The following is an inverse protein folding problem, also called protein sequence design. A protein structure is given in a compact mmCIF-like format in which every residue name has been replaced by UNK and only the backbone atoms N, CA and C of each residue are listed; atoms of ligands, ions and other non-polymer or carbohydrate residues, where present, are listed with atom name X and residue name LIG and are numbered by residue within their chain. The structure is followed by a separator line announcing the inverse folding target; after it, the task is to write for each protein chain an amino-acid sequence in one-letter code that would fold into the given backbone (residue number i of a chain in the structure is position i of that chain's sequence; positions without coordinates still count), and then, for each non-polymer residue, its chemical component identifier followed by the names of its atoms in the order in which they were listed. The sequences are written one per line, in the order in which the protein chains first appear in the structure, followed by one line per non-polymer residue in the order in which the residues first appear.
data_IF_707793042201
#
_entry.id   IF_707793042201
#
_cell.length_a   1.000
_cell.length_b   1.000
_cell.length_c   1.000
_cell.angle_alpha   90.00
_cell.angle_beta   90.00
_cell.angle_gamma   90.00
#
_symmetry.space_group_name_H-M   'P 1'
#
loop_
_entity.id
_entity.type
_entity.pdbx_description
1 polymer ?
#
# COMPACT_ATOMS: atom_id res chain seq x y z
N UNK A 1 53.78 47.50 7.88
CA UNK A 1 54.68 48.68 7.60
C UNK A 1 53.50 50.38 7.89
N UNK A 2 53.82 50.70 9.33
CA UNK A 2 53.04 51.54 9.65
C UNK A 2 53.18 52.93 8.90
N UNK A 3 51.76 53.03 8.13
CA UNK A 3 51.77 54.36 7.01
C UNK A 3 51.51 55.64 8.00
N UNK A 4 53.20 56.28 8.02
CA UNK A 4 52.33 57.58 8.40
C UNK A 4 51.60 58.51 7.95
N UNK A 5 50.76 58.94 8.24
CA UNK A 5 49.82 60.22 8.27
C UNK A 5 49.83 61.48 8.13
N UNK A 6 50.57 62.01 6.70
CA UNK A 6 51.61 62.78 6.54
C UNK A 6 50.50 64.23 6.55
N UNK A 7 49.26 63.98 6.43
CA UNK A 7 48.45 65.21 6.77
C UNK A 7 47.93 65.18 8.40
N UNK A 8 48.02 64.07 9.21
CA UNK A 8 48.40 64.45 10.38
C UNK A 8 49.32 64.62 11.22
N UNK A 9 50.66 65.03 10.43
CA UNK A 9 52.00 65.30 11.04
C UNK A 9 52.36 66.80 10.70
N UNK A 10 51.36 67.09 9.47
CA UNK A 10 51.47 68.91 9.05
C UNK A 10 50.41 69.22 10.16
N UNK A 11 49.25 68.52 10.73
CA UNK A 11 47.98 68.87 11.32
C UNK A 11 46.90 69.83 10.32
N UNK A 12 46.98 69.46 9.21
CA UNK A 12 46.04 69.95 8.04
C UNK A 12 45.08 68.80 7.96
N UNK A 13 43.92 69.23 7.18
CA UNK A 13 42.74 68.17 6.86
C UNK A 13 43.17 67.95 5.69
N UNK A 14 42.82 66.26 4.81
CA UNK A 14 43.08 66.14 4.11
C UNK A 14 42.30 67.32 2.79
N UNK A 15 41.64 67.91 2.49
CA UNK A 15 40.80 68.84 1.83
C UNK A 15 41.74 70.14 1.70
N UNK A 16 42.71 70.08 2.10
CA UNK A 16 43.71 71.27 2.58
C UNK A 16 44.10 71.84 1.15
N UNK A 17 43.80 72.78 0.94
CA UNK A 17 45.18 73.78 -0.33
C UNK A 17 46.33 73.45 -0.09
N UNK A 18 46.80 73.72 -1.23
CA UNK A 18 48.35 73.40 -1.06
C UNK A 18 48.75 74.93 -0.65
N UNK A 19 48.29 76.21 -0.16
CA UNK A 19 48.31 77.51 0.17
C UNK A 19 48.54 77.45 1.53
N UNK A 20 47.91 76.43 2.52
CA UNK A 20 46.85 76.22 3.60
C UNK A 20 48.36 74.81 4.18
N UNK A 21 48.22 73.83 3.42
CA UNK A 21 49.72 72.92 3.59
C UNK A 21 51.18 73.36 3.46
N UNK A 22 51.30 74.74 3.09
CA UNK A 22 52.58 75.66 3.05
C UNK A 22 52.34 76.25 4.08
N UNK A 23 51.38 77.21 4.53
CA UNK A 23 51.07 77.99 6.08
C UNK A 23 51.63 77.12 7.11
N UNK A 24 51.19 75.45 6.85
CA UNK A 24 51.36 74.81 8.09
C UNK A 24 52.66 74.60 8.42
N UNK A 25 52.98 74.04 7.46
CA UNK A 25 54.76 73.55 7.10
C UNK A 25 55.38 75.12 7.58
N UNK A 26 55.47 75.92 7.53
CA UNK A 26 56.02 77.10 7.93
C UNK A 26 55.80 77.57 9.54
N UNK A 27 54.97 77.26 9.98
CA UNK A 27 54.58 77.14 11.82
C UNK A 27 55.23 76.30 12.26
N UNK A 28 54.98 75.14 11.69
CA UNK A 28 55.66 73.91 12.11
C UNK A 28 57.09 73.82 12.48
N UNK A 29 57.71 74.45 10.96
CA UNK A 29 59.01 74.50 10.84
C UNK A 29 59.61 75.58 11.73
N UNK A 30 59.30 76.38 12.30
CA UNK A 30 59.11 77.60 13.09
C UNK A 30 59.39 77.01 14.33
N UNK A 31 58.11 76.55 14.86
CA UNK A 31 57.97 75.50 16.02
C UNK A 31 58.86 74.39 16.39
N UNK A 32 59.34 73.70 15.37
CA UNK A 32 60.69 72.78 15.47
C UNK A 32 61.47 73.05 15.09
N UNK A 33 62.24 74.04 14.73
CA UNK A 33 63.52 74.41 14.16
C UNK A 33 64.34 74.00 15.24
N UNK A 34 65.41 72.99 14.49
CA UNK A 34 66.91 72.73 15.52
C UNK A 34 67.33 73.59 16.09
N UNK A 35 67.52 74.79 16.02
CA UNK A 35 68.54 75.98 16.80
C UNK A 35 67.51 76.68 18.22
N UNK A 36 65.93 75.94 18.01
CA UNK A 36 65.48 76.30 19.42
C UNK A 36 64.96 74.92 20.10
N UNK A 37 64.96 73.91 19.36
CA UNK A 37 64.42 73.04 19.85
C UNK A 37 65.10 71.94 19.52
N UNK A 38 66.36 71.73 19.92
CA UNK A 38 67.20 70.02 19.66
C UNK A 38 66.76 68.77 19.65
N UNK A 39 65.78 68.42 20.33
CA UNK A 39 65.56 67.08 20.38
C UNK A 39 64.03 66.92 19.13
N UNK A 40 64.03 68.20 18.68
CA UNK A 40 63.06 68.14 17.70
C UNK A 40 63.09 67.32 16.27
N UNK A 41 64.63 67.03 16.02
CA UNK A 41 65.00 66.78 14.42
C UNK A 41 64.30 65.64 13.20
N UNK A 42 64.33 64.63 14.73
CA UNK A 42 63.55 63.59 14.28
C UNK A 42 62.16 63.71 13.98
N UNK A 43 60.97 64.57 14.37
CA UNK A 43 59.90 65.13 13.70
C UNK A 43 60.04 66.11 12.76
N UNK A 44 61.08 67.25 13.04
CA UNK A 44 61.49 68.03 11.92
C UNK A 44 61.79 67.07 10.22
N UNK A 45 62.38 66.21 9.96
CA UNK A 45 62.73 65.72 9.35
C UNK A 45 61.63 64.98 9.14
N UNK A 46 60.32 64.46 9.44
CA UNK A 46 59.14 63.73 9.40
C UNK A 46 58.09 64.92 8.73
N UNK A 47 58.07 66.16 9.24
CA UNK A 47 57.69 67.53 8.82
C UNK A 47 58.06 67.64 7.55
N UNK A 48 59.33 67.85 7.20
CA UNK A 48 59.93 68.06 5.92
C UNK A 48 59.29 67.13 4.89
N UNK A 49 59.51 65.72 5.01
CA UNK A 49 59.35 65.05 4.63
C UNK A 49 57.92 64.87 4.02
N UNK A 50 56.93 65.05 4.61
CA UNK A 50 55.32 65.17 4.69
C UNK A 50 55.09 65.98 3.54
N UNK A 51 55.82 67.64 3.99
CA UNK A 51 55.63 68.67 2.95
C UNK A 51 56.09 68.22 1.60
N UNK A 52 57.12 67.80 1.27
CA UNK A 52 57.65 66.92 -0.49
C UNK A 52 56.97 66.15 -0.97
N UNK A 53 56.05 65.42 -0.01
CA UNK A 53 55.13 64.63 -1.14
C UNK A 53 53.70 65.58 -1.02
N UNK A 54 53.75 66.04 -0.14
CA UNK A 54 52.20 66.74 -0.20
C UNK A 54 52.13 68.21 -1.18
N UNK A 55 53.48 68.89 -1.01
CA UNK A 55 53.38 70.25 -2.31
C UNK A 55 52.98 69.59 -3.80
N UNK A 56 53.88 68.54 -4.15
CA UNK A 56 53.58 67.96 -5.60
C UNK A 56 52.77 67.53 -5.62
N UNK A 57 51.31 68.02 -6.55
CA UNK A 57 49.85 67.18 -7.15
C UNK A 57 50.21 66.17 -7.39
N UNK A 58 51.36 65.46 -8.10
CA UNK A 58 51.44 64.42 -8.55
C UNK A 58 52.24 63.29 -7.34
N UNK A 59 52.65 63.35 -6.95
CA UNK A 59 53.14 62.80 -5.16
C UNK A 59 52.09 62.31 -4.41
N UNK A 60 50.67 63.86 -4.15
CA UNK A 60 49.72 63.85 -3.10
C UNK A 60 49.11 62.54 -3.97
N UNK A 61 48.59 63.01 -4.97
CA UNK A 61 47.61 62.02 -5.77
C UNK A 61 47.95 60.60 -5.62
N UNK A 62 49.20 60.05 -6.18
CA UNK A 62 49.49 58.87 -5.81
C UNK A 62 49.66 58.16 -4.61
N UNK A 63 50.06 59.36 -3.13
CA UNK A 63 49.50 59.03 -1.46
C UNK A 63 48.09 58.87 -1.43
N UNK A 64 46.99 60.01 -1.95
CA UNK A 64 45.79 59.70 -1.43
C UNK A 64 44.90 58.09 -2.48
N UNK A 65 45.85 58.16 -3.58
CA UNK A 65 45.71 56.80 -3.88
C UNK A 65 45.86 55.22 -3.24
N UNK A 66 47.15 55.48 -2.74
CA UNK A 66 47.39 54.74 -1.91
C UNK A 66 46.64 54.42 -0.53
N UNK A 67 46.50 55.09 -0.05
CA UNK A 67 45.52 55.56 1.07
C UNK A 67 44.40 55.00 0.98
N UNK A 68 43.54 55.88 -0.20
CA UNK A 68 42.04 55.42 -0.63
C UNK A 68 42.06 53.70 -0.79
N UNK A 69 43.33 52.60 -1.74
CA UNK A 69 43.36 51.68 -1.65
C UNK A 69 43.09 50.73 -0.11
N UNK A 70 44.29 51.67 0.58
CA UNK A 70 43.99 50.85 2.42
C UNK A 70 43.05 50.80 2.86
N UNK A 71 42.63 52.20 2.88
CA UNK A 71 41.08 52.31 3.82
C UNK A 71 39.92 51.55 3.03
N UNK A 72 39.67 51.27 1.68
CA UNK A 72 38.97 49.89 0.85
C UNK A 72 39.15 48.76 1.38
N UNK A 73 40.26 48.40 1.65
CA UNK A 73 40.90 47.51 2.23
C UNK A 73 40.92 47.06 3.68
N UNK A 74 40.34 47.66 4.27
CA UNK A 74 40.28 47.77 5.96
C UNK A 74 38.28 47.64 6.39
N UNK A 75 38.10 47.92 5.49
CA UNK A 75 36.21 47.41 5.67
C UNK A 75 35.63 48.35 6.15
N UNK A 76 34.30 49.01 5.04
CA UNK A 76 33.85 50.09 6.12
C UNK A 76 32.75 50.37 4.60
N UNK A 77 31.12 50.10 4.57
CA UNK A 77 30.10 50.92 3.61
C UNK A 77 30.48 52.19 3.07
N UNK A 78 30.51 52.59 2.06
CA UNK A 78 30.68 53.66 1.43
C UNK A 78 29.11 54.24 1.09
N UNK A 79 28.47 55.38 1.68
CA UNK A 79 26.98 55.72 1.24
C UNK A 79 27.03 56.22 -0.06
N UNK A 80 26.22 55.84 -0.85
CA UNK A 80 25.65 56.38 -2.37
C UNK A 80 24.64 57.39 -2.07
N UNK A 81 24.81 58.53 -2.36
CA UNK A 81 23.49 59.08 -2.52
C UNK A 81 22.68 58.57 -4.24
N UNK A 82 21.83 58.27 -3.97
CA UNK A 82 20.35 58.03 -4.82
C UNK A 82 20.12 59.05 -5.62
N UNK A 83 19.67 58.72 -6.90
CA UNK A 83 18.47 58.99 -7.31
C UNK A 83 18.93 60.52 -8.62
N UNK A 84 18.76 60.78 -9.93
CA UNK A 84 17.31 60.25 -10.77
C UNK A 84 17.68 60.54 -12.08
N UNK A 85 17.67 59.12 -13.01
CA UNK A 85 17.57 59.73 -15.04
C UNK A 85 17.89 58.48 -15.96
N UNK A 86 17.05 57.65 -16.05
CA UNK A 86 16.91 56.94 -17.26
C UNK A 86 17.04 57.69 -18.25
N UNK A 87 17.07 57.09 -19.63
CA UNK A 87 17.44 55.63 -19.76
C UNK A 87 18.72 55.67 -21.11
N UNK A 88 19.54 54.10 -21.14
CA UNK A 88 19.58 53.62 -22.13
C UNK A 88 18.53 53.78 -23.58
N UNK A 89 19.24 54.10 -25.11
CA UNK A 89 19.79 52.52 -25.33
C UNK A 89 21.11 52.27 -26.62
N UNK A 90 21.74 51.04 -26.78
CA UNK A 90 21.85 50.82 -27.95
C UNK A 90 23.49 51.56 -28.99
N UNK A 91 24.24 50.16 -28.84
CA UNK A 91 25.12 49.70 -29.57
C UNK A 91 24.95 50.59 -31.07
N UNK A 92 26.02 50.59 -31.58
CA UNK A 92 26.68 50.63 -32.83
C UNK A 92 28.06 51.67 -33.19
N UNK A 93 29.03 51.12 -32.98
CA UNK A 93 30.06 50.60 -34.40
C UNK A 93 29.69 52.24 -35.41
N UNK A 94 31.28 52.43 -35.52
CA UNK A 94 31.84 53.21 -36.36
C UNK A 94 32.05 54.38 -36.25
N UNK A 95 32.95 55.31 -36.58
CA UNK A 95 33.57 55.18 -37.99
C UNK A 95 35.02 55.78 -37.69
N UNK A 96 35.98 56.45 -38.59
CA UNK A 96 37.18 56.77 -38.98
C UNK A 96 37.81 57.46 -37.98
N UNK A 97 39.08 57.75 -38.50
CA UNK A 97 39.88 57.36 -39.01
C UNK A 97 41.11 58.58 -38.88
N UNK A 98 42.25 58.16 -39.37
CA UNK A 98 43.49 59.22 -39.87
C UNK A 98 43.94 59.52 -38.65
N UNK A 99 45.62 59.17 -38.74
CA UNK A 99 46.91 59.56 -38.34
C UNK A 99 47.05 60.95 -39.21
N UNK A 100 47.90 61.77 -38.59
CA UNK A 100 49.19 61.83 -39.27
C UNK A 100 50.15 62.73 -38.06
N UNK A 101 51.35 62.14 -38.30
CA UNK A 101 52.80 62.47 -37.71
C UNK A 101 52.32 63.68 -38.36
N UNK A 102 53.35 64.91 -37.87
CA UNK A 102 54.40 66.11 -38.11
C UNK A 102 54.71 66.94 -37.35
N UNK A 103 56.21 66.98 -36.84
CA UNK A 103 57.45 68.04 -36.83
C UNK A 103 57.08 69.38 -36.47
N UNK A 104 57.54 69.97 -35.76
CA UNK A 104 58.25 71.34 -35.66
C UNK A 104 57.43 72.69 -35.47
N UNK A 105 57.65 74.10 -35.15
CA UNK A 105 58.99 74.48 -34.66
C UNK A 105 58.45 75.71 -33.74
N UNK A 106 59.09 75.91 -33.09
CA UNK A 106 59.72 77.64 -32.38
C UNK A 106 58.51 77.90 -31.66
N UNK A 107 58.92 79.00 -30.51
CA UNK A 107 59.87 80.42 -30.18
C UNK A 107 59.48 80.17 -28.89
N UNK A 108 60.48 80.90 -28.35
CA UNK A 108 60.83 82.36 -27.26
C UNK A 108 60.63 82.08 -25.60
N UNK A 109 61.79 82.38 -25.23
CA UNK A 109 61.56 83.51 -23.70
C UNK A 109 61.08 82.61 -22.42
N UNK A 110 61.55 82.40 -21.36
CA UNK A 110 62.38 82.79 -20.62
C UNK A 110 63.56 81.92 -19.42
N UNK A 111 64.53 82.02 -19.08
CA UNK A 111 65.04 82.28 -17.85
C UNK A 111 65.57 83.25 -17.38
N UNK A 112 66.09 83.38 -16.45
CA UNK A 112 66.89 82.94 -15.17
C UNK A 112 66.34 82.70 -14.34
N UNK A 113 67.40 81.69 -12.96
CA UNK A 113 68.79 81.90 -12.50
C UNK A 113 68.99 80.24 -11.83
N UNK A 114 70.34 79.94 -12.11
CA UNK A 114 70.96 79.21 -11.32
C UNK A 114 72.44 79.11 -11.43
N UNK A 115 72.92 79.04 -10.41
CA UNK A 115 74.30 79.26 -9.93
C UNK A 115 75.58 78.49 -10.53
N UNK A 116 76.05 79.57 -11.73
CA UNK A 116 77.14 79.48 -12.32
C UNK A 116 77.60 80.90 -12.36
N UNK A 117 77.91 81.82 -11.19
CA UNK A 117 78.56 82.95 -11.54
C UNK A 117 79.44 83.09 -10.08
N UNK A 118 79.90 81.79 -9.58
CA UNK A 118 80.73 82.43 -8.45
C UNK A 118 82.40 82.11 -8.72
N UNK A 119 82.72 81.92 -9.51
CA UNK A 119 84.53 81.58 -10.54
C UNK A 119 84.96 82.48 -11.12
N UNK A 120 84.00 83.45 -11.84
CA UNK A 120 84.31 84.16 -12.79
C UNK A 120 84.64 85.47 -12.64
N UNK A 121 84.62 86.17 -11.20
CA UNK A 121 84.19 87.38 -11.08
C UNK A 121 86.09 87.69 -10.37
N UNK A 122 86.63 87.02 -10.26
CA UNK A 122 88.03 86.92 -9.34
C UNK A 122 89.66 87.32 -10.58
N UNK A 123 88.92 86.22 -11.78
CA UNK A 123 89.64 86.78 -12.73
C UNK A 123 89.72 87.96 -14.09
N UNK A 124 88.68 88.47 -13.78
CA UNK A 124 88.34 89.96 -14.60
C UNK A 124 88.65 91.22 -14.19
N UNK A 125 89.45 91.33 -13.09
CA UNK A 125 89.76 91.99 -12.06
C UNK A 125 91.59 92.51 -12.19
N UNK A 126 92.00 91.67 -12.98
CA UNK A 126 93.78 91.88 -13.03
C UNK A 126 94.38 92.23 -14.90
N UNK A 127 93.36 92.24 -15.57
CA UNK A 127 93.66 92.86 -16.67
C UNK A 127 93.07 94.16 -17.71
N UNK A 128 92.71 95.01 -17.02
CA UNK A 128 92.58 96.33 -17.68
C UNK A 128 93.10 97.05 -17.07
N UNK A 129 94.41 97.55 -17.42
CA UNK A 129 95.06 98.98 -16.46
C UNK A 129 94.64 100.17 -17.70
N UNK A 130 94.06 101.54 -16.87
CA UNK A 130 94.35 102.50 -18.01
C UNK A 130 93.64 104.25 -16.91
N UNK A 131 95.20 104.67 -16.47
CA UNK A 131 95.27 105.39 -15.76
C UNK A 131 96.00 106.17 -15.72
N UNK A 132 96.34 107.85 -16.52
CA UNK A 132 97.72 108.03 -16.99
C UNK A 132 99.00 108.35 -15.84
N UNK A 133 99.96 108.60 -16.38
CA UNK A 133 101.25 108.60 -15.95
C UNK A 133 101.43 110.14 -14.98
N UNK A 134 102.16 110.33 -14.31
CA UNK A 134 103.10 111.20 -14.29
C UNK A 134 104.58 111.33 -13.51
N UNK A 135 105.83 111.01 -14.36
CA UNK A 135 106.91 111.02 -13.80
C UNK A 135 107.59 112.04 -13.02
N UNK A 136 108.13 112.37 -11.69
CA UNK A 136 110.08 111.67 -12.70
C UNK A 136 110.89 111.07 -11.05
N UNK A 137 111.53 110.90 -11.83
CA UNK A 137 113.11 110.92 -10.98
C UNK A 137 113.09 110.39 -9.67
N UNK A 138 114.24 109.60 -9.76
CA UNK A 138 115.48 110.10 -8.79
C UNK A 138 116.44 108.64 -8.51
N UNK A 139 117.79 108.13 -8.86
CA UNK A 139 118.73 107.92 -8.31
C UNK A 139 119.44 106.37 -7.21
N UNK A 140 120.29 105.36 -7.65
CA UNK A 140 121.20 105.76 -7.40
C UNK A 140 122.52 104.38 -7.86
N UNK A 141 122.79 104.57 -8.78
CA UNK A 141 124.56 103.87 -9.16
C UNK A 141 124.49 102.35 -8.55
N UNK A 142 125.70 101.93 -9.30
CA UNK A 142 126.87 101.91 -10.19
C UNK A 142 127.17 99.92 -10.30
N UNK A 143 127.91 99.61 -10.94
CA UNK A 143 128.81 99.67 -11.76
C UNK A 143 129.35 98.37 -12.99
N UNK A 144 129.47 98.17 -13.87
CA UNK A 144 130.93 98.69 -14.71
C UNK A 144 131.25 97.17 -15.78
N UNK A 145 131.20 97.97 -17.18
CA UNK A 145 132.10 97.63 -17.89
C UNK A 145 133.10 96.06 -17.96
N UNK A 146 132.84 96.16 -19.80
CA UNK A 146 133.84 95.77 -20.62
C UNK A 146 133.01 94.93 -21.66
N UNK A 147 133.59 95.13 -22.86
CA UNK A 147 133.62 94.19 -24.44
C UNK A 147 135.16 94.89 -24.76
N UNK A 148 135.70 94.69 -25.99
CA UNK A 148 135.60 93.86 -26.76
C UNK A 148 136.04 92.54 -28.23
N UNK A 149 135.47 92.15 -28.74
CA UNK A 149 136.34 92.11 -30.18
C UNK A 149 136.22 90.64 -30.95
N UNK A 150 135.82 90.63 -31.94
CA UNK A 150 136.31 90.10 -33.46
C UNK A 150 135.49 88.68 -33.74
N UNK A 151 134.88 88.38 -35.07
CA UNK A 151 135.15 87.66 -35.93
C UNK A 151 133.43 86.84 -36.19
N UNK A 152 133.03 87.94 -37.95
CA UNK A 152 131.80 87.44 -38.10
C UNK A 152 131.63 86.34 -38.34
N UNK A 153 131.03 85.39 -37.87
CA UNK A 153 130.40 84.19 -38.53
C UNK A 153 129.07 84.61 -38.86
N UNK A 154 129.02 84.27 -39.91
CA UNK A 154 127.73 84.59 -40.59
C UNK A 154 126.38 83.76 -39.90
N UNK A 155 125.24 84.82 -39.51
CA UNK A 155 123.90 84.79 -39.38
C UNK A 155 123.49 83.26 -39.89
N UNK A 156 123.22 82.96 -40.90
CA UNK A 156 122.89 82.26 -41.94
C UNK A 156 123.27 81.11 -41.21
N UNK A 157 124.41 80.51 -40.99
CA UNK A 157 124.98 79.40 -40.32
C UNK A 157 124.34 78.83 -39.08
N UNK A 158 124.41 79.88 -38.11
CA UNK A 158 123.67 80.27 -36.72
C UNK A 158 122.72 79.66 -36.85
N UNK A 159 121.77 80.29 -37.65
CA UNK A 159 119.57 80.07 -37.75
C UNK A 159 119.74 79.26 -38.22
N UNK A 160 120.59 78.31 -39.33
CA UNK A 160 120.44 77.17 -39.30
C UNK A 160 120.63 75.77 -38.53
N UNK A 161 121.72 75.91 -37.85
CA UNK A 161 122.13 75.47 -36.90
C UNK A 161 120.82 75.38 -35.45
N UNK A 162 120.75 76.02 -35.43
CA UNK A 162 119.38 76.39 -34.64
C UNK A 162 117.87 76.05 -34.87
N UNK A 163 118.09 75.90 -36.10
CA UNK A 163 116.64 75.31 -37.04
C UNK A 163 116.55 73.77 -36.51
N UNK A 164 117.89 72.93 -36.85
CA UNK A 164 118.54 71.88 -36.50
C UNK A 164 118.46 71.30 -34.86
N UNK A 165 118.90 72.29 -34.16
CA UNK A 165 118.47 71.95 -32.77
C UNK A 165 116.86 71.72 -32.45
N UNK A 166 116.30 72.75 -32.93
CA UNK A 166 114.57 73.36 -33.00
C UNK A 166 114.35 71.46 -33.28
N UNK A 167 114.65 71.02 -34.44
CA UNK A 167 113.90 69.66 -35.16
C UNK A 167 114.59 68.94 -33.94
N UNK A 168 115.66 68.76 -33.79
CA UNK A 168 115.63 67.62 -32.67
C UNK A 168 115.27 67.40 -31.21
N UNK A 169 115.08 68.87 -30.54
CA UNK A 169 115.01 68.52 -29.82
C UNK A 169 113.10 68.58 -29.56
N UNK A 170 112.35 68.92 -30.58
CA UNK A 170 110.94 68.21 -31.40
C UNK A 170 110.72 66.81 -31.53
N UNK A 171 111.72 66.43 -32.28
CA UNK A 171 112.20 64.87 -31.92
C UNK A 171 112.67 64.00 -30.50
N UNK A 172 112.97 64.33 -29.89
CA UNK A 172 113.25 63.95 -29.12
C UNK A 172 111.72 64.46 -27.93
N UNK A 173 111.09 65.67 -27.98
CA UNK A 173 109.73 65.69 -27.48
C UNK A 173 108.58 64.54 -27.84
N UNK A 174 108.28 64.34 -28.97
CA UNK A 174 108.08 63.23 -29.46
C UNK A 174 108.04 61.67 -29.36
N UNK A 175 109.62 61.38 -29.34
CA UNK A 175 109.78 60.40 -28.45
C UNK A 175 109.59 59.65 -26.89
N UNK A 176 109.53 61.19 -26.62
CA UNK A 176 109.26 61.03 -24.96
C UNK A 176 107.47 61.24 -24.71
N UNK A 177 106.84 61.40 -25.83
CA UNK A 177 105.48 61.15 -25.65
C UNK A 177 105.18 60.11 -26.54
N UNK A 178 105.57 59.66 -27.17
CA UNK A 178 105.39 58.29 -27.99
C UNK A 178 106.12 57.33 -26.82
N UNK A 179 107.07 57.70 -25.87
CA UNK A 179 107.39 56.71 -24.76
C UNK A 179 106.75 56.51 -23.98
N UNK A 180 105.95 57.67 -23.01
CA UNK A 180 104.69 57.88 -22.40
C UNK A 180 103.78 57.18 -22.86
N UNK A 181 103.27 57.08 -23.95
CA UNK A 181 102.14 56.63 -24.79
C UNK A 181 102.35 54.99 -24.83
N UNK A 182 103.77 54.47 -24.99
CA UNK A 182 103.88 53.14 -24.71
C UNK A 182 103.45 52.58 -23.28
N UNK A 183 103.95 53.64 -22.43
CA UNK A 183 103.97 53.56 -21.12
C UNK A 183 102.31 52.90 -20.17
N UNK A 184 101.73 54.20 -20.52
CA UNK A 184 100.37 54.05 -20.95
C UNK A 184 99.25 53.05 -21.11
N UNK A 185 99.68 52.54 -22.48
CA UNK A 185 99.73 51.39 -23.00
C UNK A 185 99.86 50.18 -22.42
N UNK A 186 101.05 49.76 -21.96
CA UNK A 186 101.03 48.68 -20.55
C UNK A 186 100.73 49.03 -19.69
N UNK A 187 100.24 49.94 -19.19
CA UNK A 187 99.57 50.00 -17.87
C UNK A 187 98.27 49.94 -17.91
N UNK A 188 97.51 50.12 -18.85
CA UNK A 188 96.15 50.19 -19.27
C UNK A 188 96.15 48.17 -19.41
N UNK A 189 97.25 47.73 -20.56
CA UNK A 189 96.64 46.07 -20.41
C UNK A 189 96.90 45.84 -19.26
N UNK A 190 98.21 46.01 -18.22
CA UNK A 190 98.32 45.36 -16.76
C UNK A 190 96.99 45.88 -15.95
N UNK A 191 96.28 46.59 -16.01
CA UNK A 191 94.63 47.39 -15.33
C UNK A 191 93.90 46.14 -16.23
N UNK A 192 93.66 46.70 -17.24
CA UNK A 192 92.87 45.02 -17.63
C UNK A 192 92.98 43.74 -17.47
N UNK A 193 94.62 43.02 -17.79
CA UNK A 193 94.43 41.85 -17.15
C UNK A 193 94.28 41.51 -15.49
N UNK A 194 94.45 42.91 -14.96
CA UNK A 194 93.78 42.97 -13.62
C UNK A 194 92.50 42.57 -13.14
N UNK A 195 91.71 43.79 -13.75
CA UNK A 195 90.23 43.45 -13.96
C UNK A 195 89.89 42.11 -14.18
N UNK A 196 89.85 42.19 -15.71
CA UNK A 196 89.83 40.44 -16.16
C UNK A 196 90.29 39.27 -15.18
N UNK A 197 91.07 39.29 -14.05
CA UNK A 197 91.19 38.41 -13.29
C UNK A 197 90.15 38.54 -11.92
N UNK A 198 89.55 40.02 -11.80
CA UNK A 198 89.11 40.19 -10.57
C UNK A 198 87.40 39.20 -10.79
N UNK A 199 87.23 39.90 -12.32
CA UNK A 199 86.11 39.58 -13.24
C UNK A 199 85.60 38.01 -13.16
N UNK A 200 87.11 37.16 -13.40
CA UNK A 200 87.11 36.00 -13.13
C UNK A 200 86.79 35.25 -11.42
N UNK A 201 87.40 35.71 -11.23
CA UNK A 201 86.70 35.27 -9.14
C UNK A 201 85.31 35.28 -8.88
N UNK A 202 85.03 36.52 -9.57
CA UNK A 202 84.09 36.90 -9.21
C UNK A 202 83.02 36.39 -9.95
N UNK A 203 82.96 36.20 -10.91
CA UNK A 203 82.44 34.61 -12.25
C UNK A 203 82.72 33.30 -11.27
N UNK A 204 84.19 32.82 -10.72
CA UNK A 204 83.88 31.56 -10.01
C UNK A 204 82.98 31.70 -8.53
N UNK A 205 83.06 32.24 -7.76
CA UNK A 205 82.29 32.74 -6.74
C UNK A 205 80.39 32.90 -7.01
N UNK A 206 80.51 33.47 -8.13
CA UNK A 206 78.78 33.72 -8.12
C UNK A 206 78.65 32.30 -9.14
N UNK A 207 79.28 31.31 -9.76
CA UNK A 207 79.19 30.49 -10.26
C UNK A 207 78.81 29.40 -8.70
N UNK A 208 79.41 29.08 -8.04
CA UNK A 208 79.95 28.47 -6.94
C UNK A 208 78.35 28.57 -6.10
N UNK A 209 78.38 30.37 -5.78
CA UNK A 209 76.93 30.50 -4.46
C UNK A 209 75.65 29.94 -5.94
N UNK A 210 75.95 29.98 -7.16
CA UNK A 210 74.55 29.43 -8.43
C UNK A 210 74.59 27.90 -8.06
N UNK A 211 75.63 26.77 -7.81
CA UNK A 211 75.24 25.53 -7.94
C UNK A 211 75.18 25.55 -6.36
N UNK A 212 75.54 25.98 -4.73
CA UNK A 212 74.83 26.09 -4.14
C UNK A 212 73.32 26.37 -3.56
N UNK A 213 73.01 27.56 -4.46
CA UNK A 213 71.25 27.86 -4.85
C UNK A 213 70.60 26.53 -4.99
N UNK A 214 71.67 26.22 -6.45
CA UNK A 214 70.52 24.72 -6.79
C UNK A 214 70.75 23.28 -6.14
N UNK A 215 71.85 23.32 -5.67
CA UNK A 215 71.91 22.08 -4.19
C UNK A 215 70.58 22.24 -3.12
N UNK A 216 70.46 23.62 -2.88
CA UNK A 216 69.42 23.79 -1.85
C UNK A 216 68.07 23.04 -2.54
N UNK A 217 67.82 24.28 -3.40
CA UNK A 217 66.27 24.15 -4.16
C UNK A 217 66.44 22.73 -4.42
N UNK A 218 67.38 21.49 -5.39
CA UNK A 218 66.87 20.27 -5.20
C UNK A 218 66.54 19.39 -3.79
N UNK A 219 67.26 20.23 -2.87
CA UNK A 219 67.26 19.36 -1.57
C UNK A 219 65.43 19.54 -0.76
N UNK A 220 65.42 20.73 -1.03
CA UNK A 220 64.25 21.29 -0.76
C UNK A 220 63.13 20.91 -1.62
N UNK A 221 63.41 20.45 -2.40
CA UNK A 221 61.87 19.88 -3.57
C UNK A 221 62.29 18.51 -3.31
N UNK A 222 63.06 17.97 -3.12
CA UNK A 222 62.87 16.54 -2.64
C UNK A 222 62.25 16.38 -1.25
N UNK A 223 62.92 17.49 -0.07
CA UNK A 223 62.19 17.05 0.83
C UNK A 223 60.31 17.68 0.57
N UNK A 224 60.18 18.43 -0.05
CA UNK A 224 58.33 18.81 -0.56
C UNK A 224 57.93 17.62 -1.29
N UNK A 225 58.67 17.10 -2.16
CA UNK A 225 58.26 15.27 -2.76
C UNK A 225 57.75 14.40 -1.85
N UNK A 226 58.64 14.33 -0.99
CA UNK A 226 58.57 13.14 0.10
C UNK A 226 57.17 13.76 1.07
N UNK A 227 57.22 15.06 1.45
CA UNK A 227 56.22 15.88 2.15
C UNK A 227 54.78 15.08 1.32
N UNK A 228 54.40 15.68 -0.15
CA UNK A 228 54.08 15.18 -0.83
C UNK A 228 53.04 13.82 -0.98
N UNK A 229 54.57 13.28 -0.78
CA UNK A 229 53.92 11.61 -0.74
C UNK A 229 53.48 11.29 0.34
N UNK A 230 54.20 11.77 1.67
CA UNK A 230 53.60 11.08 2.54
C UNK A 230 52.47 12.06 3.17
N UNK A 231 51.98 12.53 2.37
CA UNK A 231 50.33 13.75 2.67
C UNK A 231 49.46 12.34 2.10
N UNK A 232 49.84 12.05 0.85
CA UNK A 232 49.32 11.26 0.07
C UNK A 232 49.18 9.92 0.47
N UNK A 233 49.68 8.96 1.00
CA UNK A 233 50.17 8.28 2.20
C UNK A 233 49.51 8.25 2.86
N UNK A 234 49.10 9.48 4.11
CA UNK A 234 48.37 9.62 4.95
C UNK A 234 47.16 9.44 5.11
N UNK A 235 46.23 10.18 3.38
CA UNK A 235 45.50 10.44 3.11
C UNK A 235 44.47 8.94 2.39
N UNK A 236 45.38 8.42 1.98
CA UNK A 236 45.22 6.93 0.93
C UNK A 236 44.78 6.23 2.30
N UNK A 237 45.63 6.03 3.85
CA UNK A 237 45.40 4.69 4.64
C UNK A 237 44.13 5.82 5.64
N UNK A 238 43.58 6.97 5.64
CA UNK A 238 42.70 7.17 6.21
C UNK A 238 41.32 7.00 5.55
N UNK A 239 41.30 6.98 4.09
CA UNK A 239 40.23 6.92 2.64
C UNK A 239 40.35 5.48 3.12
N UNK A 240 41.48 4.42 2.99
CA UNK A 240 41.26 3.15 3.41
C UNK A 240 40.46 2.21 4.90
N UNK A 241 40.71 3.62 5.89
CA UNK A 241 40.21 3.20 7.26
C UNK A 241 39.05 3.95 7.40
N UNK A 242 38.36 4.56 6.61
CA UNK A 242 36.96 5.39 6.38
C UNK A 242 36.33 3.74 5.53
N UNK A 243 37.05 3.37 4.38
CA UNK A 243 36.67 2.45 3.68
C UNK A 243 36.07 0.75 4.37
N UNK A 244 37.37 0.91 5.51
CA UNK A 244 37.18 -0.34 6.46
C UNK A 244 35.95 -0.15 7.65
N UNK A 245 35.76 1.22 7.96
CA UNK A 245 34.58 1.25 8.53
C UNK A 245 33.37 1.33 8.33
N UNK A 246 33.50 2.02 7.02
CA UNK A 246 32.38 1.23 6.25
C UNK A 246 31.73 -0.08 5.91
N UNK A 247 32.61 -0.93 5.56
CA UNK A 247 32.81 -1.96 5.51
C UNK A 247 32.20 -2.74 6.77
N UNK A 248 32.78 -2.30 7.64
CA UNK A 248 32.22 -3.04 9.25
C UNK A 248 30.73 -2.94 9.67
N UNK A 249 30.25 -1.52 9.14
CA UNK A 249 29.25 -0.78 8.95
C UNK A 249 28.34 -1.77 8.31
N UNK A 250 28.80 -2.00 7.16
CA UNK A 250 27.92 -3.08 5.97
C UNK A 250 27.49 -4.10 6.49
N UNK A 251 28.74 -5.06 7.30
CA UNK A 251 29.07 -6.59 7.71
C UNK A 251 27.93 -6.79 8.81
N UNK A 252 27.77 -5.48 9.90
CA UNK A 252 27.34 -5.23 11.22
C UNK A 252 25.38 -5.19 10.57
N UNK A 253 25.22 -4.48 9.66
CA UNK A 253 23.76 -4.63 8.91
C UNK A 253 23.31 -5.65 8.60
N UNK A 254 24.33 -6.41 7.63
CA UNK A 254 24.16 -7.81 7.24
C UNK A 254 23.94 -8.82 8.40
N UNK A 255 24.35 -8.44 9.24
CA UNK A 255 24.19 -9.32 10.45
C UNK A 255 23.66 -9.01 11.41
N UNK A 256 22.69 -8.33 11.50
CA UNK A 256 21.11 -7.57 11.94
C UNK A 256 20.36 -7.93 11.50
N UNK A 257 19.92 -7.70 10.32
CA UNK A 257 19.25 -8.31 9.35
C UNK A 257 19.23 -10.19 9.18
N UNK A 258 20.16 -11.17 9.24
CA UNK A 258 20.35 -12.12 9.56
C UNK A 258 19.64 -12.83 11.32
N UNK A 259 20.33 -12.23 12.05
CA UNK A 259 19.79 -12.26 13.11
C UNK A 259 18.40 -11.76 13.46
N UNK A 260 17.65 -10.70 12.85
CA UNK A 260 15.88 -10.83 12.31
C UNK A 260 15.58 -11.71 12.00
N UNK A 261 15.74 -12.25 10.53
CA UNK A 261 15.62 -13.00 9.52
C UNK A 261 15.56 -14.58 10.71
N UNK A 262 16.21 -14.70 11.27
CA UNK A 262 16.55 -15.99 12.46
C UNK A 262 15.52 -16.37 13.36
N UNK A 263 15.12 -14.68 13.64
CA UNK A 263 13.83 -14.90 15.43
C UNK A 263 12.75 -14.98 14.06
N UNK A 264 12.21 -14.15 13.02
CA UNK A 264 11.39 -14.48 12.01
C UNK A 264 10.69 -15.68 11.95
N UNK A 265 12.02 -16.42 11.36
CA UNK A 265 11.69 -18.03 11.38
C UNK A 265 11.36 -18.57 12.45
N UNK A 266 12.31 -18.60 13.86
CA UNK A 266 11.22 -18.93 14.93
C UNK A 266 10.32 -18.70 15.19
N UNK A 267 9.82 -18.20 15.10
CA UNK A 267 8.40 -17.01 15.32
C UNK A 267 7.69 -17.89 14.52
N UNK A 268 7.93 -17.86 12.85
CA UNK A 268 7.11 -18.48 12.18
C UNK A 268 6.77 -20.14 12.68
N UNK A 269 7.86 -20.92 13.25
CA UNK A 269 7.82 -22.19 13.55
C UNK A 269 7.26 -22.42 15.00
N UNK A 270 7.22 -21.45 15.42
CA UNK A 270 5.89 -21.14 16.87
C UNK A 270 4.44 -21.11 16.66
N UNK A 271 4.14 -20.41 15.46
CA UNK A 271 3.07 -20.17 14.82
C UNK A 271 2.59 -21.72 13.97
N UNK A 272 3.11 -22.03 13.60
CA UNK A 272 3.54 -23.09 12.77
C UNK A 272 2.77 -24.52 13.81
N UNK A 273 3.53 -24.57 14.60
CA UNK A 273 3.45 -25.43 15.92
C UNK A 273 2.10 -25.24 16.67
N UNK A 274 1.24 -23.79 16.74
CA UNK A 274 0.73 -23.55 17.55
C UNK A 274 -0.88 -23.66 16.68
N UNK A 275 -0.89 -23.35 15.09
CA UNK A 275 -1.67 -24.09 14.19
C UNK A 275 -2.06 -25.34 13.92
N UNK A 276 -1.11 -26.44 14.01
CA UNK A 276 -1.28 -28.00 14.35
C UNK A 276 -1.54 -27.77 15.22
N UNK A 277 -1.43 -27.59 17.06
CA UNK A 277 -2.10 -27.85 18.13
C UNK A 277 -3.35 -27.46 17.85
N UNK A 278 -3.82 -26.35 17.47
CA UNK A 278 -5.20 -25.78 17.12
C UNK A 278 -6.02 -27.11 16.01
N UNK A 279 -5.07 -27.60 14.79
CA UNK A 279 -5.84 -28.34 14.26
C UNK A 279 -6.23 -29.86 14.55
N UNK A 280 -5.68 -30.21 15.42
CA UNK A 280 -5.32 -31.73 16.22
C UNK A 280 -6.42 -31.50 17.29
N UNK A 281 -6.48 -30.22 18.15
CA UNK A 281 -7.72 -29.95 18.85
C UNK A 281 -9.13 -29.88 18.49
N UNK A 282 -9.15 -28.99 17.53
CA UNK A 282 -10.39 -29.19 16.43
C UNK A 282 -10.66 -30.52 16.06
N UNK A 283 -9.80 -31.53 15.75
CA UNK A 283 -10.36 -32.80 14.80
C UNK A 283 -10.21 -33.35 16.11
N UNK A 284 -9.76 -33.46 17.85
CA UNK A 284 -10.21 -34.02 18.62
C UNK A 284 -11.67 -33.71 18.74
N UNK A 285 -12.18 -31.99 18.76
CA UNK A 285 -13.12 -32.12 19.25
C UNK A 285 -14.69 -32.54 17.84
N UNK A 286 -13.76 -32.44 17.01
CA UNK A 286 -14.64 -33.18 15.59
C UNK A 286 -15.16 -34.68 16.06
N UNK A 287 -14.35 -35.63 16.36
CA UNK A 287 -14.43 -36.69 16.78
C UNK A 287 -15.22 -36.71 18.42
N UNK A 288 -15.22 -36.14 18.93
CA UNK A 288 -15.91 -36.13 20.20
C UNK A 288 -17.57 -35.81 19.93
N UNK A 289 -17.56 -34.61 19.10
CA UNK A 289 -18.76 -34.57 18.70
C UNK A 289 -19.68 -35.74 17.47
N UNK A 290 -18.99 -36.08 17.09
CA UNK A 290 -19.31 -37.44 16.03
C UNK A 290 -19.25 -38.33 17.10
N UNK A 291 -18.48 -38.64 18.09
CA UNK A 291 -18.92 -39.58 18.78
C UNK A 291 -20.51 -39.62 19.56
N UNK A 292 -20.36 -38.25 20.30
CA UNK A 292 -21.78 -38.14 20.87
C UNK A 292 -22.86 -38.33 19.88
N UNK A 293 -22.80 -37.64 18.66
CA UNK A 293 -24.16 -38.07 17.76
C UNK A 293 -23.93 -39.43 17.62
N UNK A 294 -22.88 -40.32 16.99
CA UNK A 294 -23.05 -41.82 17.54
C UNK A 294 -23.59 -42.65 18.69
N UNK A 295 -23.41 -42.04 19.73
CA UNK A 295 -24.04 -42.32 20.63
C UNK A 295 -25.59 -41.96 21.18
N UNK A 296 -25.60 -41.01 20.54
CA UNK A 296 -27.44 -40.45 20.36
C UNK A 296 -27.91 -41.40 19.61
N UNK A 297 -27.39 -41.40 18.34
CA UNK A 297 -28.07 -42.49 17.28
C UNK A 297 -28.26 -44.10 18.09
N UNK A 298 -27.12 -44.46 18.58
CA UNK A 298 -27.01 -45.92 18.84
C UNK A 298 -28.17 -46.04 20.21
N UNK A 299 -28.35 -45.05 20.74
CA UNK A 299 -29.26 -45.12 21.91
C UNK A 299 -30.95 -44.52 21.69
N UNK A 300 -30.73 -43.99 20.13
CA UNK A 300 -32.14 -43.93 19.53
C UNK A 300 -32.15 -45.20 18.98
N UNK A 301 -31.12 -46.23 18.14
CA UNK A 301 -31.30 -47.23 17.46
C UNK A 301 -32.36 -47.97 18.87
N UNK A 302 -31.20 -48.47 20.14
CA UNK A 302 -31.84 -48.96 21.25
C UNK A 302 -33.69 -48.69 21.35
N UNK A 303 -33.92 -47.71 21.64
CA UNK A 303 -34.99 -46.91 21.93
C UNK A 303 -36.52 -47.59 21.10
N UNK A 304 -35.31 -47.56 19.34
CA UNK A 304 -36.47 -47.99 18.48
C UNK A 304 -36.81 -49.33 18.67
N UNK A 305 -35.80 -50.06 18.88
CA UNK A 305 -35.75 -51.75 19.20
C UNK A 305 -36.46 -51.94 20.12
N UNK A 306 -36.40 -51.58 21.59
CA UNK A 306 -37.06 -51.57 22.24
C UNK A 306 -38.74 -51.29 22.35
N UNK A 307 -38.83 -50.65 21.64
CA UNK A 307 -40.53 -50.00 21.07
C UNK A 307 -40.91 -50.93 20.16
N UNK A 308 -40.06 -51.30 19.19
CA UNK A 308 -40.13 -52.47 18.51
C UNK A 308 -40.30 -53.65 18.64
N UNK A 309 -39.70 -54.31 19.97
CA UNK A 309 -39.95 -55.29 20.66
C UNK A 309 -41.34 -55.27 21.72
N UNK A 310 -41.26 -54.52 22.13
CA UNK A 310 -42.96 -54.06 22.74
C UNK A 310 -44.27 -53.79 21.76
N UNK A 311 -44.50 -53.23 20.68
CA UNK A 311 -44.64 -53.36 19.58
C UNK A 311 -45.22 -54.76 19.20
N UNK A 312 -44.36 -55.82 18.83
CA UNK A 312 -44.27 -56.94 18.57
C UNK A 312 -45.03 -57.84 19.81
N UNK A 313 -44.76 -57.31 20.88
CA UNK A 313 -45.33 -58.32 22.19
C UNK A 313 -47.02 -57.75 22.13
N UNK A 314 -47.15 -56.32 22.03
CA UNK A 314 -48.15 -55.99 22.00
C UNK A 314 -49.49 -56.75 20.86
N UNK A 315 -48.56 -56.95 19.82
CA UNK A 315 -49.21 -57.56 18.24
C UNK A 315 -49.89 -59.11 18.35
N UNK A 316 -48.42 -59.86 18.98
CA UNK A 316 -48.64 -60.98 19.86
C UNK A 316 -50.22 -61.14 20.83
N UNK A 317 -50.19 -60.48 21.81
CA UNK A 317 -51.17 -60.47 22.63
C UNK A 317 -52.75 -59.80 21.93
N UNK A 318 -52.61 -59.14 20.82
CA UNK A 318 -53.71 -59.00 20.37
C UNK A 318 -54.08 -60.23 19.16
N UNK A 319 -53.21 -60.07 18.63
CA UNK A 319 -53.68 -62.16 18.38
C UNK A 319 -54.07 -63.05 18.63
N UNK A 320 -53.71 -63.09 19.91
CA UNK A 320 -53.94 -63.57 21.40
C UNK A 320 -55.60 -63.61 21.67
N UNK A 321 -55.84 -62.33 21.66
CA UNK A 321 -57.12 -61.95 22.09
C UNK A 321 -58.18 -62.11 21.00
N UNK A 322 -57.75 -61.89 19.92
CA UNK A 322 -58.70 -62.12 18.61
C UNK A 322 -59.05 -63.19 18.44
N UNK A 323 -57.92 -64.17 18.88
CA UNK A 323 -57.98 -65.96 19.00
C UNK A 323 -59.66 -66.29 20.02
N UNK A 324 -58.92 -65.58 21.23
CA UNK A 324 -59.83 -65.71 22.49
C UNK A 324 -61.04 -65.38 22.22
N UNK A 325 -61.58 -63.98 21.19
CA UNK A 325 -62.54 -63.78 20.29
C UNK A 325 -62.85 -64.74 19.39
N UNK A 326 -62.51 -64.96 18.58
CA UNK A 326 -63.31 -65.89 17.81
C UNK A 326 -63.35 -67.51 18.80
N UNK A 327 -62.72 -67.88 19.80
CA UNK A 327 -62.99 -69.11 20.14
C UNK A 327 -64.43 -68.84 21.25
N UNK A 328 -64.78 -68.11 21.79
CA UNK A 328 -65.93 -67.42 22.32
C UNK A 328 -66.98 -67.19 21.37
N UNK A 329 -66.83 -66.80 20.11
CA UNK A 329 -68.18 -66.22 19.26
C UNK A 329 -68.55 -68.47 18.62
N UNK A 330 -67.16 -68.84 18.55
CA UNK A 330 -67.62 -70.14 17.77
C UNK A 330 -68.13 -71.24 18.86
N UNK A 331 -68.12 -70.85 20.31
CA UNK A 331 -68.54 -71.35 21.66
C UNK A 331 -70.05 -71.15 21.61
N UNK A 332 -70.62 -69.84 21.15
CA UNK A 332 -71.77 -69.43 21.14
C UNK A 332 -72.57 -69.57 20.28
N UNK A 333 -72.07 -69.93 19.17
CA UNK A 333 -72.66 -70.58 18.11
C UNK A 333 -72.83 -72.05 18.09
N UNK A 334 -71.86 -72.65 18.57
CA UNK A 334 -72.16 -74.37 18.87
C UNK A 334 -72.84 -74.12 20.38
N UNK A 335 -73.10 -73.43 20.81
CA UNK A 335 -74.40 -73.41 21.73
C UNK A 335 -75.34 -73.00 21.41
N UNK A 336 -75.49 -72.53 20.22
CA UNK A 336 -76.68 -71.80 19.72
C UNK A 336 -77.54 -73.04 18.91
N UNK A 337 -76.50 -73.63 17.99
CA UNK A 337 -76.65 -74.59 17.07
C UNK A 337 -76.98 -76.35 18.04
N UNK A 338 -76.42 -76.22 19.19
CA UNK A 338 -77.30 -77.37 19.94
C UNK A 338 -78.42 -77.00 20.71
N UNK A 339 -79.26 -75.74 20.47
CA UNK A 339 -80.03 -75.06 21.15
C UNK A 339 -81.47 -75.10 20.05
N UNK A 340 -80.83 -75.03 18.82
CA UNK A 340 -81.61 -75.35 17.80
C UNK A 340 -81.83 -76.54 17.68
N UNK A 341 -80.76 -77.52 17.85
CA UNK A 341 -81.02 -79.10 17.27
C UNK A 341 -82.09 -79.74 18.26
N UNK A 342 -81.76 -79.25 19.80
CA UNK A 342 -82.91 -79.45 20.88
C UNK A 342 -84.14 -78.84 20.60
N UNK A 343 -84.51 -78.05 19.79
CA UNK A 343 -85.26 -77.34 19.43
C UNK A 343 -86.10 -78.24 18.53
N UNK A 344 -85.06 -78.61 17.26
CA UNK A 344 -85.68 -79.40 16.19
C UNK A 344 -86.05 -81.01 16.47
N UNK A 345 -85.33 -81.38 17.33
CA UNK A 345 -86.01 -82.45 18.13
C UNK A 345 -87.20 -82.69 18.80
N UNK A 346 -86.95 -81.58 19.78
CA UNK A 346 -88.71 -81.19 20.11
C UNK A 346 -89.98 -81.29 19.37
N UNK A 347 -89.50 -80.13 18.10
CA UNK A 347 -90.42 -80.16 17.67
C UNK A 347 -90.72 -81.66 16.53
N UNK A 348 -89.83 -82.55 16.26
CA UNK A 348 -89.97 -83.74 15.37
C UNK A 348 -90.49 -84.86 16.90
N UNK A 349 -90.17 -84.56 17.74
CA UNK A 349 -91.28 -85.35 18.96
C UNK A 349 -92.83 -85.63 19.10
N UNK A 350 -92.80 -84.16 19.24
CA UNK A 350 -94.14 -84.02 18.72
C UNK A 350 -94.68 -83.69 17.95
N UNK A 351 -94.38 -83.70 16.54
CA UNK A 351 -95.06 -84.41 15.37
C UNK A 351 -94.83 -86.15 15.45
N UNK A 352 -94.19 -86.47 15.97
CA UNK A 352 -94.06 -87.96 16.19
C UNK A 352 -95.16 -88.70 17.24
N UNK A 353 -95.59 -87.72 18.26
CA UNK A 353 -96.83 -87.79 19.15
C UNK A 353 -97.78 -87.49 18.29
N UNK A 354 -97.74 -86.63 17.60
CA UNK A 354 -99.15 -85.88 16.61
C UNK A 354 -99.59 -87.45 15.59
N UNK A 355 -98.77 -88.46 15.42
CA UNK A 355 -98.69 -89.37 14.28
C UNK A 355 -99.17 -90.24 15.53
N UNK A 356 -98.81 -90.33 16.74
CA UNK A 356 -99.21 -91.59 17.29
C UNK A 356 -100.64 -91.10 17.53
N UNK A 357 -101.12 -90.73 17.93
CA UNK A 357 -102.38 -89.92 18.47
C UNK A 357 -103.46 -90.17 17.41
N UNK A 358 -103.05 -89.83 16.14
CA UNK A 358 -103.83 -90.08 14.66
C UNK A 358 -104.27 -91.49 14.92
N UNK A 359 -102.65 -91.96 15.04
CA UNK A 359 -103.31 -93.98 14.66
C UNK A 359 -104.09 -94.98 15.73
N UNK A 360 -103.73 -93.73 17.19
CA UNK A 360 -104.71 -94.25 18.11
C UNK A 360 -106.06 -93.62 17.91
N UNK A 361 -106.56 -92.63 17.22
CA UNK A 361 -108.00 -92.30 16.78
C UNK A 361 -108.20 -93.27 15.63
N UNK A 362 -107.54 -93.87 14.23
CA UNK A 362 -108.34 -94.63 13.21
C UNK A 362 -108.58 -95.77 14.05
N UNK A 363 -107.14 -96.70 15.08
CA UNK A 363 -107.58 -97.34 16.09
C UNK A 363 -108.94 -97.83 16.57
N UNK A 364 -108.96 -96.75 17.46
CA UNK A 364 -110.41 -96.28 18.09
C UNK A 364 -111.59 -96.32 17.01
N UNK A 365 -111.15 -95.41 15.70
CA UNK A 365 -112.72 -95.72 14.71
C UNK A 365 -112.77 -97.24 14.00
N UNK A 366 -111.75 -97.99 14.20
CA UNK A 366 -112.11 -99.42 13.72
C UNK A 366 -113.03 -100.12 14.78
N UNK A 367 -112.21 -99.88 16.14
CA UNK A 367 -113.25 -100.78 16.76
C UNK A 367 -114.58 -100.08 17.18
N UNK A 368 -115.07 -98.86 16.95
CA UNK A 368 -116.67 -98.67 17.20
C UNK A 368 -117.01 -99.12 15.69
N UNK A 369 -116.48 -98.47 14.58
CA UNK A 369 -116.92 -99.60 13.93
C UNK A 369 -117.22 -101.30 13.53
N UNK A 370 -116.52 -101.67 14.45
CA UNK A 370 -117.26 -103.23 14.51
C UNK A 370 -118.11 -103.11 14.95
N UNK A 371 -118.49 -102.49 16.12
CA UNK A 371 -119.28 -102.85 17.52
C UNK A 371 -120.95 -102.28 16.98
N UNK A 372 -120.53 -101.14 15.62
CA UNK A 372 -122.32 -100.76 14.94
C UNK A 372 -122.89 -101.87 14.12
N UNK A 373 -121.53 -102.76 13.12
CA UNK A 373 -121.79 -104.02 12.42
C UNK A 373 -122.66 -104.81 13.05
N UNK A 374 -122.31 -104.80 14.47
CA UNK A 374 -122.87 -106.29 15.08
C UNK A 374 -124.33 -105.33 15.80
N UNK A 375 -124.62 -104.22 15.74
CA UNK A 375 -126.02 -103.54 16.19
C UNK A 375 -126.83 -103.88 15.04
N UNK A 376 -126.63 -103.27 13.31
CA UNK A 376 -126.97 -103.46 12.47
C UNK A 376 -127.49 -104.95 12.03
N UNK A 377 -127.22 -105.94 12.64
CA UNK A 377 -127.67 -107.11 12.13
C UNK A 377 -128.76 -107.59 13.39
N UNK A 378 -128.74 -107.15 14.57
CA UNK A 378 -130.08 -107.36 15.22
C UNK A 378 -131.58 -106.71 14.93
N UNK A 379 -131.05 -105.70 14.48
CA UNK A 379 -132.26 -104.81 14.11
C UNK A 379 -133.10 -105.24 12.97
N UNK A 380 -132.31 -105.91 11.81
CA UNK A 380 -133.37 -106.58 10.58
C UNK A 380 -133.78 -107.59 11.07
N UNK A 381 -133.41 -108.34 11.93
CA UNK A 381 -134.27 -109.83 12.33
C UNK A 381 -135.67 -109.76 12.89
N UNK A 382 -135.64 -108.17 13.29
CA UNK A 382 -137.35 -107.54 14.37
C UNK A 382 -137.83 -107.28 13.55
N UNK A 383 -137.36 -106.63 12.49
CA UNK A 383 -138.49 -105.83 11.52
C UNK A 383 -139.39 -106.80 10.34
N UNK A 384 -139.01 -107.76 10.00
CA UNK A 384 -139.13 -109.18 9.44
C UNK A 384 -140.17 -109.82 10.16
N UNK A 385 -140.53 -110.13 11.38
CA UNK A 385 -141.09 -110.83 12.14
C UNK A 385 -142.75 -109.73 12.38
N UNK A 386 -142.58 -108.60 11.92
CA UNK A 386 -143.85 -107.28 12.66
C UNK A 386 -144.36 -107.52 11.77
N UNK A 387 -144.25 -107.43 10.23
CA UNK A 387 -144.81 -107.20 8.69
C UNK A 387 -144.95 -108.43 8.41
N UNK A 388 -145.35 -109.88 8.90
CA UNK A 388 -145.96 -110.85 8.45
C UNK A 388 -146.93 -111.16 9.38
N UNK A 389 -147.22 -110.62 10.95
CA UNK A 389 -148.39 -110.32 11.72
C UNK A 389 -149.33 -109.29 11.11
N UNK A 390 -148.99 -108.58 10.67
CA UNK A 390 -150.14 -107.67 10.19
C UNK A 390 -150.73 -108.05 8.59
N UNK A 391 -150.07 -108.48 7.90
CA UNK A 391 -150.88 -109.17 6.80
C UNK A 391 -151.67 -110.20 7.04
N UNK A 392 -151.45 -111.04 8.13
CA UNK A 392 -152.74 -111.69 9.07
C UNK A 392 -153.30 -111.91 9.24
N UNK A 393 -153.68 -110.64 9.49
CA UNK A 393 -154.37 -110.09 10.28
C UNK A 393 -155.76 -109.57 9.29
N UNK A 394 -155.44 -108.55 7.95
CA UNK A 394 -156.04 -107.86 7.03
C UNK A 394 -156.51 -109.34 5.82
N UNK A 395 -156.04 -110.69 6.38
CA UNK A 395 -156.53 -111.38 4.99
C UNK A 395 -157.82 -112.03 5.91
N UNK A 396 -157.70 -112.08 7.66
CA UNK A 396 -158.74 -112.71 8.26
C UNK A 396 -159.80 -112.04 8.30
N UNK A 397 -159.96 -110.46 7.90
CA UNK A 397 -160.68 -109.34 8.00
C UNK A 397 -161.38 -109.70 7.05
N UNK A 398 -161.04 -109.88 5.44
CA UNK A 398 -161.70 -109.95 4.40
C UNK A 398 -162.41 -111.20 4.02
N UNK A 399 -162.14 -112.33 4.65
CA UNK A 399 -162.94 -113.48 4.80
C UNK A 399 -164.51 -113.21 5.29
N UNK A 400 -163.86 -112.81 6.56
CA UNK A 400 -165.13 -113.22 7.58
C UNK A 400 -166.28 -111.51 6.95
N UNK A 401 -165.78 -110.98 5.73
CA UNK A 401 -166.77 -109.72 5.14
C UNK A 401 -167.17 -110.82 3.79
N UNK A 402 -166.77 -111.47 3.36
CA UNK A 402 -166.97 -112.42 2.07
C UNK A 402 -168.40 -113.40 2.55
N UNK A 403 -168.17 -114.05 4.10
CA UNK A 403 -169.00 -114.51 4.59
C UNK A 403 -170.47 -114.23 5.45
N UNK A 404 -170.04 -113.36 5.76
CA UNK A 404 -171.36 -112.55 5.99
C UNK A 404 -172.08 -111.82 4.84
N UNK A 405 -171.76 -111.38 3.69
CA UNK A 405 -171.89 -110.98 2.23
C UNK A 405 -173.17 -112.40 1.74
N UNK A 406 -172.26 -113.51 1.98
CA UNK A 406 -172.49 -114.84 1.40
C UNK A 406 -174.27 -115.24 2.15
N UNK A 407 -174.25 -115.22 3.19
CA UNK A 407 -175.36 -115.52 4.16
C UNK A 407 -176.38 -114.41 4.39
N UNK A 408 -176.24 -113.49 3.94
CA UNK A 408 -177.21 -112.43 2.96
C UNK A 408 -178.17 -112.75 2.00
N UNK A 409 -177.83 -113.37 0.99
CA UNK A 409 -177.64 -113.79 -0.41
C UNK A 409 -178.71 -115.32 0.08
N UNK A 410 -178.28 -116.09 0.77
CA UNK A 410 -179.11 -117.21 0.67
C UNK A 410 -180.41 -117.07 1.52
N UNK A 411 -180.24 -116.02 2.58
CA UNK A 411 -181.62 -115.47 3.73
C UNK A 411 -182.10 -114.69 2.25
N UNK A 412 -182.11 -114.11 1.60
CA UNK A 412 -182.63 -113.53 0.44
C UNK A 412 -183.64 -114.27 -0.41
N UNK A 413 -182.48 -115.72 -0.91
CA UNK A 413 -183.19 -116.57 -1.56
C UNK A 413 -184.31 -117.49 -0.76
N UNK A 414 -184.05 -117.73 0.32
CA UNK A 414 -185.16 -118.49 1.17
C UNK A 414 -186.23 -117.55 1.52
N UNK A 415 -186.39 -116.51 1.46
CA UNK A 415 -187.84 -115.27 1.63
C UNK A 415 -188.41 -115.29 0.32
N UNK A 416 -187.55 -115.44 -0.54
CA UNK A 416 -188.28 -114.90 -1.80
C UNK A 416 -188.97 -116.68 -2.72
N UNK A 417 -188.20 -117.80 -2.14
CA UNK A 417 -188.69 -119.35 -2.17
C UNK A 417 -190.20 -119.35 -0.97
N UNK A 418 -189.98 -118.34 -0.44
CA UNK A 418 -191.28 -118.96 0.77
C UNK A 418 -192.61 -117.58 0.74
N UNK A 419 -192.36 -116.79 0.05
CA UNK A 419 -192.87 -115.95 -0.55
C UNK A 419 -193.60 -116.52 -2.23
N UNK A 420 -193.36 -117.04 -2.94
CA UNK A 420 -193.36 -117.67 -4.11
C UNK A 420 -194.72 -118.79 -3.57
N UNK A 421 -194.17 -119.58 -2.36
CA UNK A 421 -195.19 -120.44 -2.33
C UNK A 421 -196.18 -120.53 -1.59
N UNK A 422 -196.12 -118.85 -0.59
CA UNK A 422 -197.29 -118.66 0.15
C UNK A 422 -198.74 -117.86 -1.63
N UNK A 423 -198.14 -117.38 -2.08
CA UNK A 423 -198.67 -116.88 -3.82
C UNK A 423 -199.36 -118.26 -4.41
N UNK A 424 -198.56 -118.76 -4.68
CA UNK A 424 -199.29 -119.98 -4.39
C UNK A 424 -200.01 -121.29 -4.16
N UNK A 425 -199.96 -120.78 -3.03
CA UNK A 425 -201.24 -121.43 -2.27
C UNK A 425 -202.33 -120.51 -2.21
N UNK A 426 -202.08 -119.13 -2.42
CA UNK A 426 -203.36 -118.38 -2.19
C UNK A 426 -204.28 -118.56 -3.59
N UNK A 427 -203.44 -118.73 -4.99
CA UNK A 427 -204.10 -119.42 -6.43
C UNK A 427 -204.62 -120.34 -6.37
N UNK A 428 -204.02 -121.58 -5.27
CA UNK A 428 -204.68 -122.73 -5.16
C UNK A 428 -206.47 -122.99 -4.77
N UNK A 429 -206.75 -121.67 -3.70
CA UNK A 429 -207.56 -121.85 -2.88
C UNK A 429 -208.20 -121.15 -3.81
N UNK A 430 -208.40 -120.63 -4.80
CA UNK A 430 -209.09 -119.66 -5.84
C UNK A 430 -209.50 -120.83 -6.54
N UNK A 431 -208.98 -121.62 -6.76
CA UNK A 431 -208.61 -122.68 -8.44
C UNK A 431 -209.80 -124.38 -7.91
N UNK A 432 -210.07 -124.32 -7.20
CA UNK A 432 -210.41 -125.45 -6.61
C UNK A 432 -209.64 -127.09 -6.60
N UNK A 433 -208.75 -127.06 -6.81
CA UNK A 433 -207.86 -127.94 -7.22
C UNK A 433 -207.60 -129.24 -5.85
N UNK A 434 -207.83 -130.56 -6.02
CA UNK A 434 -207.46 -131.43 -4.78
C UNK A 434 -206.10 -130.75 -4.04
N UNK A 435 -205.82 -130.04 -2.60
CA UNK A 435 -204.21 -130.19 -2.40
C UNK A 435 -204.16 -131.29 -1.91
N UNK A 436 -202.74 -131.98 -2.40
CA UNK A 436 -202.50 -133.07 -1.98
C UNK A 436 -201.27 -132.58 -0.85
N UNK A 437 -201.34 -133.18 0.40
CA UNK A 437 -200.62 -132.68 1.61
C UNK A 437 -199.26 -133.10 1.67
N UNK A 438 -198.76 -134.13 1.13
CA UNK A 438 -197.48 -134.43 0.95
C UNK A 438 -196.42 -133.73 0.29
N UNK A 439 -196.67 -132.80 -0.96
CA UNK A 439 -195.75 -132.00 -1.40
C UNK A 439 -195.52 -130.31 -0.68
N UNK A 440 -195.89 -130.76 0.60
CA UNK A 440 -195.84 -128.91 1.45
C UNK A 440 -195.47 -129.37 2.56
N UNK A 441 -193.95 -130.51 2.22
CA UNK A 441 -193.01 -129.69 3.63
C UNK A 441 -191.84 -129.08 3.15
N UNK A 442 -191.84 -127.89 4.02
CA UNK A 442 -190.88 -127.05 3.73
C UNK A 442 -189.88 -127.59 5.52
#
# INVERSE_FOLDING_TARGET
MHQVDYYAILGVPRTASKDGIREAYKLKALELHPDRNPEGEAIFKLVVNAYHILQSPTKRRKYDEEISLYDRRRGGPVPQPRNAGRPNPSRANGEAGSVPHSYGTRTSRACPMSDEKLFEDIFKQYKKGTYGGNTPMSNNKHDGFRSPGGAETSFSEWFKKKQEELRQSEEICKAKVDYARKLEAEEKKRADEWRNLQERREREREEELRRERARREWEEETRRREREEAIKQQKAEQDRAKMAEYAEFQKKQQLDLDTYLKELALKKRELEEERRRLATEREQAQQDTNEQERSRHERQRQREHDIAVEISKAETKIIEALAHQAHREAFEKAQEEKRRREEEARLREEELQRQEEQHQEETLRQLTAEQEETRLKVFRELDGKRKALLEQIVLERQRHQDDVEAMRRETDRIEAEMQAKLDALREAKRSGQPINLDEWKL
#
